data_IF_569793850393
#
_entry.id   IF_569793850393
#
_cell.length_a   1.000
_cell.length_b   1.000
_cell.length_c   1.000
_cell.angle_alpha   90.00
_cell.angle_beta   90.00
_cell.angle_gamma   90.00
#
_symmetry.space_group_name_H-M   'P 1'
#
loop_
_entity.id
_entity.type
_entity.pdbx_description
1 polymer ?
#
# COMPACT_ATOMS: atom_id res chain seq x y z
N UNK A 1 1.55 -20.92 35.60
CA UNK A 1 1.37 -20.31 34.33
C UNK A 1 3.62 -20.12 34.03
N UNK A 2 4.13 -20.58 32.99
CA UNK A 2 5.59 -20.27 32.85
C UNK A 2 5.51 -18.67 31.53
N UNK A 3 6.51 -17.96 32.38
CA UNK A 3 7.13 -16.92 31.29
C UNK A 3 7.14 -17.20 30.34
N UNK A 4 7.66 -18.34 30.21
CA UNK A 4 8.11 -18.67 28.73
C UNK A 4 6.70 -19.14 27.83
N UNK A 5 5.30 -19.51 28.07
CA UNK A 5 4.29 -20.06 27.76
C UNK A 5 3.47 -18.45 27.50
N UNK A 6 3.64 -17.66 28.45
CA UNK A 6 3.06 -16.08 28.58
C UNK A 6 3.78 -15.54 27.14
N UNK A 7 5.23 -15.77 27.39
CA UNK A 7 5.34 -14.98 25.70
C UNK A 7 5.23 -15.93 24.65
N UNK A 8 5.26 -17.00 24.63
CA UNK A 8 4.78 -17.74 23.57
C UNK A 8 3.19 -17.25 22.91
N UNK A 9 2.32 -16.71 24.29
CA UNK A 9 1.01 -16.78 23.83
C UNK A 9 0.61 -15.72 23.31
N UNK A 10 1.24 -14.00 23.88
CA UNK A 10 1.80 -12.89 22.86
C UNK A 10 2.29 -12.90 21.59
N UNK A 11 3.01 -13.62 21.30
CA UNK A 11 3.62 -13.68 19.95
C UNK A 11 2.95 -14.22 19.46
N UNK A 12 1.75 -15.08 19.39
CA UNK A 12 1.14 -16.22 18.71
C UNK A 12 -0.52 -15.03 18.33
N UNK A 13 -0.32 -14.42 19.39
CA UNK A 13 -2.03 -13.03 19.36
C UNK A 13 -1.25 -12.01 18.45
N UNK A 14 0.22 -12.05 18.67
CA UNK A 14 0.46 -10.62 17.46
C UNK A 14 0.91 -10.87 15.99
N UNK A 15 1.13 -12.55 15.84
CA UNK A 15 1.11 -13.00 14.86
C UNK A 15 -0.26 -13.23 13.70
N UNK A 16 -1.42 -13.84 14.64
CA UNK A 16 -3.12 -13.37 13.85
C UNK A 16 -3.26 -12.21 13.88
N UNK A 17 -2.35 -11.35 14.86
CA UNK A 17 -3.54 -10.46 14.27
C UNK A 17 -2.28 -9.30 13.14
N UNK A 18 -1.32 -10.20 12.59
CA UNK A 18 -0.56 -9.35 11.84
C UNK A 18 -1.21 -10.24 10.09
N UNK A 19 -1.39 -11.46 10.17
CA UNK A 19 -2.22 -12.22 9.22
C UNK A 19 -3.23 -12.03 9.02
N UNK A 20 -3.59 -11.58 9.90
CA UNK A 20 -5.50 -11.47 9.96
C UNK A 20 -5.14 -9.81 9.20
N UNK A 21 -4.79 -9.07 9.59
CA UNK A 21 -4.44 -7.20 9.07
C UNK A 21 -3.89 -7.23 7.41
N UNK A 22 -2.96 -8.23 7.24
CA UNK A 22 -2.54 -8.17 5.84
C UNK A 22 -3.94 -9.01 4.70
N UNK A 23 -4.45 -10.09 5.20
CA UNK A 23 -5.47 -10.55 4.80
C UNK A 23 -6.77 -9.38 4.56
N UNK A 24 -6.97 -8.61 5.32
CA UNK A 24 -7.82 -7.56 5.34
C UNK A 24 -7.15 -6.23 4.14
N UNK A 25 -6.02 -6.06 3.89
CA UNK A 25 -5.64 -5.41 3.69
C UNK A 25 -5.50 -5.58 1.98
N UNK A 26 -5.32 -7.14 1.81
CA UNK A 26 -5.15 -6.99 0.63
C UNK A 26 -6.57 -7.29 -0.35
N UNK A 27 -7.95 -7.92 0.17
CA UNK A 27 -8.82 -7.92 0.08
C UNK A 27 -9.44 -6.67 -0.19
N UNK A 28 -9.14 -5.56 0.48
CA UNK A 28 -9.82 -3.98 0.46
C UNK A 28 -8.67 -3.46 -0.92
N UNK A 29 -7.69 -3.54 -0.72
CA UNK A 29 -7.11 -3.13 -2.24
C UNK A 29 -7.10 -4.13 -3.43
N UNK A 30 -7.15 -5.00 -3.34
CA UNK A 30 -8.11 -5.49 -4.60
C UNK A 30 -9.94 -5.35 -5.14
N UNK A 31 -10.40 -4.66 -4.22
CA UNK A 31 -11.54 -4.11 -4.65
C UNK A 31 -11.15 -2.60 -5.08
N UNK A 32 -10.53 -2.01 -4.35
CA UNK A 32 -10.15 -0.60 -4.85
C UNK A 32 -9.57 -0.37 -5.99
N UNK A 33 -8.20 -1.65 -6.62
CA UNK A 33 -7.70 -2.23 -7.63
C UNK A 33 -9.03 -1.85 -8.90
N UNK A 34 -10.14 -2.29 -8.80
CA UNK A 34 -10.97 -2.44 -9.80
C UNK A 34 -12.06 -1.40 -9.39
N UNK A 35 -12.05 -1.04 -8.54
CA UNK A 35 -13.14 0.42 -8.37
C UNK A 35 -12.58 1.58 -9.27
N UNK A 36 -11.32 1.59 -8.90
CA UNK A 36 -10.17 2.76 -9.38
C UNK A 36 -10.09 2.53 -11.06
N UNK A 37 -10.61 1.69 -11.86
CA UNK A 37 -9.78 1.38 -13.04
C UNK A 37 -8.78 0.57 -13.28
N UNK A 38 -7.78 0.43 -12.15
CA UNK A 38 -6.13 0.34 -12.26
C UNK A 38 -5.92 -1.01 -12.78
N UNK A 39 -6.68 -1.78 -13.03
CA UNK A 39 -6.51 -3.17 -13.97
C UNK A 39 -6.74 -2.73 -15.08
N UNK A 40 -7.08 -0.90 -15.87
CA UNK A 40 -6.95 -1.43 -17.57
C UNK A 40 -5.46 -0.85 -17.39
N UNK A 41 -4.42 -0.63 -16.43
CA UNK A 41 -3.02 -0.44 -17.24
C UNK A 41 -2.35 -1.02 -16.45
N UNK A 42 -2.47 -2.30 -15.47
CA UNK A 42 -1.92 -3.28 -15.01
C UNK A 42 -2.35 -4.27 -14.70
N UNK A 43 -1.97 -5.90 -14.94
CA UNK A 43 -2.15 -6.57 -14.04
C UNK A 43 -2.07 -6.78 -12.66
N UNK A 44 -2.77 -7.83 -11.78
CA UNK A 44 -2.46 -7.49 -10.22
C UNK A 44 -1.95 -8.18 -9.83
N UNK A 45 -1.15 -9.09 -10.63
CA UNK A 45 0.12 -9.29 -10.05
C UNK A 45 1.82 -9.05 -10.20
N UNK A 46 1.35 -7.93 -11.21
CA UNK A 46 2.65 -6.98 -11.71
C UNK A 46 2.28 -5.73 -10.39
N UNK A 47 0.93 -5.79 -9.89
CA UNK A 47 1.37 -3.83 -9.16
C UNK A 47 2.31 -4.02 -8.18
N UNK A 48 2.91 -4.98 -7.36
CA UNK A 48 3.66 -4.78 -6.03
C UNK A 48 5.36 -5.38 -6.75
N UNK A 49 5.60 -5.58 -8.27
CA UNK A 49 6.81 -5.35 -9.22
C UNK A 49 7.26 -3.74 -9.18
N UNK A 50 6.37 -2.74 -9.11
CA UNK A 50 6.54 -1.48 -8.51
C UNK A 50 7.40 -1.23 -7.98
N UNK A 51 8.54 -0.42 -7.37
CA UNK A 51 9.81 -0.06 -6.39
C UNK A 51 8.80 0.92 -5.74
N UNK A 52 7.93 2.15 -6.15
CA UNK A 52 7.55 2.95 -5.39
C UNK A 52 5.81 3.37 -6.13
N UNK A 53 5.00 3.97 -5.20
CA UNK A 53 3.99 4.03 -5.72
C UNK A 53 3.33 5.56 -4.83
N UNK A 54 3.27 6.81 -5.78
CA UNK A 54 2.84 8.06 -5.60
C UNK A 54 1.40 8.62 -5.72
N UNK A 55 0.88 9.41 -4.86
CA UNK A 55 -0.21 10.12 -5.66
C UNK A 55 0.00 11.77 -5.49
N UNK A 56 -0.26 12.44 -6.67
CA UNK A 56 0.13 13.68 -6.91
C UNK A 56 -1.56 14.11 -6.99
N UNK A 57 -1.16 15.57 -6.79
CA UNK A 57 -2.70 16.35 -6.78
C UNK A 57 -3.65 16.40 -5.20
N UNK A 58 -3.68 15.24 -4.46
CA UNK A 58 -4.04 14.54 -3.02
C UNK A 58 -3.21 14.37 -1.90
N UNK A 59 -3.30 15.38 -0.80
CA UNK A 59 -2.01 14.91 0.16
C UNK A 59 -2.49 13.69 0.76
N UNK A 60 -0.65 13.51 1.59
CA UNK A 60 -0.62 11.82 2.14
C UNK A 60 -0.21 12.29 3.68
N UNK A 61 -0.03 13.84 3.79
CA UNK A 61 0.49 13.99 5.00
C UNK A 61 -0.35 13.75 6.04
N UNK A 62 -0.13 13.64 7.31
CA UNK A 62 -1.03 13.63 8.70
C UNK A 62 -1.82 14.35 8.49
N UNK A 63 -1.37 15.70 8.47
CA UNK A 63 -1.95 17.23 8.94
C UNK A 63 -2.91 17.17 8.01
N UNK A 64 -2.78 16.77 6.40
CA UNK A 64 -4.02 17.55 5.43
C UNK A 64 -4.29 16.18 5.05
N UNK A 65 -4.18 14.69 5.75
CA UNK A 65 -5.03 13.75 4.56
C UNK A 65 -6.11 13.78 3.96
N UNK A 66 -5.92 13.68 2.94
CA UNK A 66 -6.48 13.62 1.85
C UNK A 66 -7.33 14.92 1.19
N UNK A 67 -6.74 15.85 1.59
CA UNK A 67 -6.95 17.03 1.29
C UNK A 67 -6.61 17.19 -0.26
N UNK A 68 -7.14 17.77 -1.44
CA UNK A 68 -6.84 17.83 -2.74
C UNK A 68 -5.56 19.17 -2.62
N UNK A 69 -5.15 19.25 -3.29
CA UNK A 69 -4.33 19.85 -4.14
C UNK A 69 -4.99 21.38 -4.67
N UNK A 70 -4.88 22.21 -4.73
CA UNK A 70 -5.10 23.36 -5.92
C UNK A 70 -4.45 23.62 -7.05
N UNK A 71 -5.09 23.72 -8.17
CA UNK A 71 -4.61 23.64 -9.82
C UNK A 71 -3.84 22.49 -9.97
N UNK A 72 -3.88 21.21 -9.04
CA UNK A 72 -3.17 20.08 -9.31
C UNK A 72 -4.22 18.98 -9.77
N UNK A 73 -3.49 17.90 -10.93
CA UNK A 73 -4.14 16.73 -11.21
C UNK A 73 -4.15 15.78 -10.18
N UNK A 74 -5.06 15.25 -9.51
CA UNK A 74 -5.07 14.17 -9.09
C UNK A 74 -4.53 12.93 -10.11
N UNK A 75 -3.68 12.35 -9.77
CA UNK A 75 -2.99 10.80 -10.34
C UNK A 75 -1.96 10.01 -9.84
N UNK A 76 -2.20 8.99 -9.71
CA UNK A 76 -1.59 7.92 -9.37
C UNK A 76 -0.42 7.27 -9.72
N UNK A 77 0.88 7.05 -9.84
CA UNK A 77 1.95 7.34 -10.55
C UNK A 77 3.05 5.93 -9.95
N UNK A 78 2.92 4.75 -10.58
CA UNK A 78 4.60 4.13 -9.92
C UNK A 78 5.56 3.93 -10.79
N UNK A 79 6.69 3.65 -9.79
CA UNK A 79 7.55 3.15 -10.32
C UNK A 79 8.18 2.33 -10.49
N UNK A 80 9.04 1.96 -11.53
CA UNK A 80 10.15 0.65 -11.86
C UNK A 80 11.21 0.72 -12.45
N UNK A 81 12.24 0.46 -12.20
CA UNK A 81 13.36 0.67 -12.61
C UNK A 81 13.91 2.17 -13.27
N UNK A 82 13.64 2.98 -12.33
CA UNK A 82 13.72 4.83 -12.39
C UNK A 82 12.62 5.09 -13.33
N UNK A 83 11.62 4.41 -13.88
CA UNK A 83 10.55 5.26 -15.01
C UNK A 83 9.44 5.18 -14.64
N UNK A 84 9.47 6.33 -14.39
CA UNK A 84 7.52 6.51 -13.98
C UNK A 84 6.35 5.87 -14.79
N UNK A 85 5.02 5.46 -14.11
CA UNK A 85 4.29 4.91 -15.10
C UNK A 85 3.06 5.56 -14.45
N UNK A 86 2.04 6.20 -15.61
CA UNK A 86 0.82 6.44 -15.05
C UNK A 86 -0.01 5.43 -14.78
N UNK A 87 -0.36 5.20 -13.58
CA UNK A 87 -1.74 3.94 -13.26
C UNK A 87 -3.07 4.57 -13.58
N UNK A 88 -3.59 5.91 -13.00
CA UNK A 88 -4.71 6.00 -13.43
C UNK A 88 -4.59 7.90 -12.97
N UNK A 89 -5.27 8.48 -14.25
CA UNK A 89 -5.45 9.79 -14.11
C UNK A 89 -7.44 10.00 -13.64
N UNK A 90 -7.36 11.08 -12.75
CA UNK A 90 -8.58 11.78 -12.27
C UNK A 90 -9.44 12.70 -12.78
N UNK A 91 -8.69 13.92 -13.05
CA UNK A 91 -8.89 15.07 -13.47
C UNK A 91 -8.30 15.74 -12.47
N UNK A 92 -8.89 17.48 -12.70
CA UNK A 92 -8.31 18.35 -11.34
C UNK A 92 -8.61 18.04 -9.73
N UNK A 93 -7.62 17.83 -9.31
CA UNK A 93 -7.65 17.40 -7.52
C UNK A 93 -9.04 18.22 -6.86
N UNK A 94 -9.18 19.33 -7.65
CA UNK A 94 -10.41 20.35 -6.34
C UNK A 94 -11.83 20.15 -6.95
N UNK A 95 -11.73 19.29 -8.07
CA UNK A 95 -13.09 18.73 -8.98
C UNK A 95 -13.54 17.63 -8.55
N UNK A 96 -12.62 17.17 -7.64
CA UNK A 96 -13.09 15.16 -7.39
C UNK A 96 -13.91 15.15 -6.33
N UNK A 97 -15.18 14.35 -6.51
CA UNK A 97 -16.05 13.76 -5.13
C UNK A 97 -14.90 13.15 -3.98
N UNK A 98 -15.34 14.02 -2.92
CA UNK A 98 -14.29 13.46 -1.24
C UNK A 98 -14.46 12.04 -1.08
N UNK A 99 -15.42 11.12 -2.00
CA UNK A 99 -15.80 9.56 -1.30
C UNK A 99 -14.86 8.92 -2.35
N UNK A 100 -14.29 9.71 -3.77
CA UNK A 100 -13.50 9.55 -4.85
C UNK A 100 -12.45 9.62 -4.09
N UNK A 101 -11.75 11.00 -3.79
CA UNK A 101 -10.77 11.67 -3.09
C UNK A 101 -10.02 10.19 -1.68
N UNK A 102 -10.97 10.21 -1.01
CA UNK A 102 -10.80 8.38 -0.21
C UNK A 102 -10.18 7.53 -0.27
N UNK A 103 -11.04 6.78 -1.53
CA UNK A 103 -10.40 5.57 -2.15
C UNK A 103 -9.16 5.75 -2.51
N UNK A 104 -8.97 6.77 -3.81
CA UNK A 104 -7.13 7.24 -4.11
C UNK A 104 -6.71 7.17 -3.33
N UNK A 105 -6.90 7.77 -2.49
CA UNK A 105 -5.76 7.62 -0.95
C UNK A 105 -5.72 6.47 -0.32
N UNK A 106 -6.70 5.86 0.02
CA UNK A 106 -6.72 4.82 0.56
C UNK A 106 -6.04 3.12 0.10
N UNK A 107 -6.16 3.15 -1.40
CA UNK A 107 -5.63 2.61 -2.02
C UNK A 107 -4.04 2.61 -2.23
N UNK A 108 -3.54 4.16 -2.14
CA UNK A 108 -2.08 3.92 -2.19
C UNK A 108 -1.64 3.56 -0.90
N UNK A 109 -2.23 3.95 0.69
CA UNK A 109 -2.20 3.82 1.76
C UNK A 109 -1.90 2.48 1.84
N UNK A 110 -2.91 1.39 1.21
CA UNK A 110 -2.79 0.18 1.94
C UNK A 110 -1.86 -0.91 0.71
N UNK A 111 -1.70 -0.33 -0.93
CA UNK A 111 -0.24 -0.56 -1.29
C UNK A 111 0.68 -0.17 -0.47
N UNK A 112 1.30 0.58 -0.28
CA UNK A 112 2.30 0.60 0.56
C UNK A 112 2.81 0.08 1.84
N UNK A 113 1.57 0.16 2.75
CA UNK A 113 1.49 -0.74 3.71
C UNK A 113 1.69 -2.45 3.26
N UNK A 114 1.24 -3.10 2.35
CA UNK A 114 1.66 -4.13 1.55
C UNK A 114 3.13 -4.54 1.37
N UNK A 115 3.36 -3.32 0.45
CA UNK A 115 4.85 -3.08 -0.01
C UNK A 115 5.66 -3.36 1.11
N UNK A 116 5.70 -2.68 2.03
CA UNK A 116 6.29 -2.60 3.32
C UNK A 116 6.36 -3.98 3.73
N UNK A 117 5.64 -4.97 4.27
CA UNK A 117 5.56 -6.12 4.77
C UNK A 117 6.52 -7.24 3.77
N UNK A 118 6.39 -6.84 2.38
CA UNK A 118 6.90 -7.55 1.30
C UNK A 118 9.02 -7.24 1.55
N UNK A 119 8.76 -6.11 1.64
CA UNK A 119 9.76 -5.59 2.54
C UNK A 119 11.08 -6.27 3.03
N UNK A 120 10.29 -6.08 5.01
CA UNK A 120 10.48 -6.98 6.31
C UNK A 120 10.26 -8.44 5.73
N UNK A 121 9.76 -8.84 5.00
CA UNK A 121 10.24 -10.38 4.39
C UNK A 121 11.16 -10.56 3.70
N UNK A 122 11.80 -9.46 2.93
CA UNK A 122 12.66 -9.75 2.19
C UNK A 122 14.16 -9.21 2.74
N UNK A 123 13.95 -8.25 3.67
CA UNK A 123 15.53 -8.21 4.56
C UNK A 123 15.47 -9.60 5.29
N UNK A 124 14.56 -10.06 5.67
CA UNK A 124 14.56 -11.12 6.77
C UNK A 124 15.29 -12.43 6.41
N UNK A 125 14.95 -12.58 4.96
CA UNK A 125 15.34 -14.12 4.21
C UNK A 125 16.82 -13.35 4.45
N UNK A 126 17.39 -12.22 3.69
CA UNK A 126 19.06 -12.12 3.45
C UNK A 126 19.43 -11.69 4.65
N UNK A 127 18.72 -11.87 5.96
CA UNK A 127 19.36 -11.64 7.66
C UNK A 127 20.00 -13.09 7.43
N UNK A 128 18.92 -14.20 7.64
CA UNK A 128 18.94 -16.00 7.49
C UNK A 128 19.97 -16.22 6.78
N UNK A 129 20.04 -15.98 5.45
CA UNK A 129 20.58 -16.22 4.58
C UNK A 129 22.08 -15.79 5.29
N UNK A 130 22.51 -14.75 5.42
CA UNK A 130 24.13 -14.65 6.44
C UNK A 130 24.07 -14.72 7.53
N UNK A 131 23.03 -15.92 8.53
CA UNK A 131 23.04 -16.14 9.75
C UNK A 131 23.55 -17.85 9.72
N UNK A 132 23.26 -18.48 8.40
CA UNK A 132 23.70 -19.72 8.09
C UNK A 132 25.21 -19.80 7.86
N UNK A 133 25.90 -20.16 8.56
CA UNK A 133 27.14 -20.20 8.40
C UNK A 133 27.39 -21.27 9.79
#
# INVERSE_FOLDING_TARGET
>A
MSEKLRRLESLLQEFVSLEKLRKENIAKLQELFKELEIDQKVAWEDLFGFQAMNLMGISLQKEQLAQPQPNRYAQIIAIKNGKNSSLRYFGRAENLDPSLIKKIVEFVLRWRLEKSFFHVENYRDLVDALNQK
#
